data_IF_051767641123
#
_entry.id   IF_051767641123
#
_cell.length_a   1.000
_cell.length_b   1.000
_cell.length_c   1.000
_cell.angle_alpha   90.00
_cell.angle_beta   90.00
_cell.angle_gamma   90.00
#
_symmetry.space_group_name_H-M   'P 1'
#
loop_
_entity.id
_entity.type
_entity.pdbx_description
1 polymer ?
#
# COMPACT_ATOMS: atom_id res chain seq x y z
N UNK A 1 5.01 -6.17 11.58
CA UNK A 1 4.84 -5.50 11.85
C UNK A 1 4.53 -5.74 13.88
N UNK A 2 5.01 -6.41 14.25
CA UNK A 2 4.91 -7.06 15.56
C UNK A 2 4.96 -5.69 16.53
N UNK A 3 3.74 -5.97 17.82
CA UNK A 3 3.81 -5.03 18.94
C UNK A 3 1.98 -4.72 18.43
N UNK A 4 1.63 -4.48 19.61
CA UNK A 4 -0.22 -4.82 19.96
C UNK A 4 -0.99 -3.74 19.67
N UNK A 5 -0.33 -2.45 19.15
CA UNK A 5 -0.71 -1.28 19.03
C UNK A 5 -0.69 -0.69 17.44
N UNK A 6 0.72 -1.17 16.93
CA UNK A 6 1.15 -0.76 15.23
C UNK A 6 -0.12 -0.96 14.54
N UNK A 7 -0.12 -2.43 14.04
CA UNK A 7 -1.52 -2.60 13.29
C UNK A 7 -2.71 -1.82 12.76
N UNK A 8 -2.83 -1.57 14.45
CA UNK A 8 -3.91 -1.13 15.06
C UNK A 8 -4.84 0.18 14.71
N UNK A 9 -3.36 0.85 14.96
CA UNK A 9 -2.78 2.30 14.67
C UNK A 9 -2.79 2.66 13.25
N UNK A 10 -2.16 2.20 12.40
CA UNK A 10 -2.27 1.92 10.89
C UNK A 10 -3.91 1.88 10.42
N UNK A 11 -4.74 1.10 10.51
CA UNK A 11 -6.07 0.74 10.15
C UNK A 11 -6.18 2.48 10.64
N UNK A 12 -6.45 2.46 12.04
CA UNK A 12 -7.23 3.51 12.47
C UNK A 12 -6.98 4.53 11.75
N UNK A 13 -5.96 5.10 11.63
CA UNK A 13 -5.18 6.31 10.52
C UNK A 13 -5.59 6.45 8.82
N UNK A 14 -5.39 4.93 8.46
CA UNK A 14 -6.03 4.78 7.30
C UNK A 14 -7.75 5.21 7.30
N UNK A 15 -8.57 4.48 8.15
CA UNK A 15 -10.06 4.44 8.25
C UNK A 15 -10.05 6.07 8.32
N UNK A 16 -9.49 7.18 9.24
CA UNK A 16 -9.19 8.47 9.12
C UNK A 16 -8.95 9.48 7.73
N UNK A 17 -8.29 8.93 7.18
CA UNK A 17 -7.41 9.41 5.54
C UNK A 17 -8.71 8.92 4.56
N UNK A 18 -9.48 7.39 4.51
CA UNK A 18 -10.37 7.28 3.71
C UNK A 18 -11.94 8.27 4.07
N UNK A 19 -12.14 8.38 5.03
CA UNK A 19 -13.29 9.59 5.72
C UNK A 19 -12.98 10.97 4.75
N UNK A 20 -11.73 11.11 4.12
CA UNK A 20 -11.73 12.35 3.54
C UNK A 20 -11.52 12.13 2.18
N UNK A 21 -11.30 11.15 1.48
CA UNK A 21 -11.75 10.90 0.03
C UNK A 21 -12.85 11.61 -0.70
N UNK A 22 -12.96 11.84 -2.11
CA UNK A 22 -14.04 12.45 -2.26
C UNK A 22 -14.33 11.00 -3.48
N UNK A 23 -15.34 11.41 -3.68
CA UNK A 23 -16.01 10.21 -4.93
C UNK A 23 -14.85 10.31 -6.09
N UNK A 24 -14.46 11.66 -6.68
CA UNK A 24 -13.14 11.37 -7.57
C UNK A 24 -12.57 10.92 -7.82
N UNK A 25 -12.04 10.53 -6.17
CA UNK A 25 -11.02 9.98 -5.76
C UNK A 25 -10.80 8.54 -6.23
N UNK A 26 -9.17 7.90 -6.43
CA UNK A 26 -9.33 5.93 -6.21
C UNK A 26 -8.07 5.84 -5.09
N UNK A 27 -8.67 4.44 -4.70
CA UNK A 27 -7.62 3.90 -3.49
C UNK A 27 -7.62 2.51 -4.42
N UNK A 28 -6.55 2.49 -4.61
CA UNK A 28 -5.88 0.57 -4.40
C UNK A 28 -4.91 0.23 -3.00
N UNK A 29 -5.01 -1.12 -2.74
CA UNK A 29 -4.51 -1.30 -1.41
C UNK A 29 -3.80 -2.68 -2.29
N UNK A 30 -2.39 -3.10 -2.11
CA UNK A 30 -1.73 -4.06 -2.05
C UNK A 30 -0.64 -4.30 -0.93
N UNK A 31 -1.22 -5.32 -0.27
CA UNK A 31 -0.95 -5.89 1.06
C UNK A 31 0.27 -7.07 0.70
N UNK A 32 0.79 -7.27 1.86
CA UNK A 32 2.53 -8.10 2.08
C UNK A 32 2.14 -8.49 3.49
N UNK A 33 2.04 -10.19 3.40
CA UNK A 33 1.67 -10.89 4.49
C UNK A 33 2.12 -12.00 3.90
N UNK A 34 3.60 -12.38 3.95
CA UNK A 34 3.76 -13.83 3.45
C UNK A 34 3.73 -14.07 1.79
N UNK A 35 3.25 -13.51 1.32
CA UNK A 35 2.72 -12.96 -0.55
C UNK A 35 2.26 -12.00 -0.87
N UNK A 36 2.82 -11.42 -2.03
CA UNK A 36 2.44 -10.00 -2.81
C UNK A 36 0.89 -10.64 -3.31
N UNK A 37 -0.01 -9.64 -2.78
CA UNK A 37 -1.44 -9.49 -3.45
C UNK A 37 -2.14 -8.34 -3.33
N UNK A 38 -3.25 -8.19 -4.24
CA UNK A 38 -4.11 -7.25 -4.31
C UNK A 38 -5.19 -7.46 -3.43
N UNK A 39 -5.29 -5.90 -2.51
CA UNK A 39 -6.36 -6.25 -1.29
C UNK A 39 -7.62 -5.73 -1.93
N UNK A 40 -7.04 -4.26 -2.54
CA UNK A 40 -8.26 -3.57 -3.38
C UNK A 40 -7.90 -2.95 -4.47
N UNK A 41 -8.86 -3.34 -5.49
CA UNK A 41 -8.87 -3.04 -6.67
C UNK A 41 -8.72 -1.48 -6.86
N UNK A 42 -8.31 -0.48 -7.49
CA UNK A 42 -8.70 0.53 -7.71
C UNK A 42 -10.60 1.15 -7.71
N UNK A 43 -10.82 1.25 -6.51
CA UNK A 43 -12.25 1.86 -6.01
C UNK A 43 -12.39 3.10 -5.67
N UNK A 44 -13.57 3.83 -6.29
CA UNK A 44 -13.72 5.18 -5.86
C UNK A 44 -13.88 5.29 -4.57
N UNK A 45 -13.72 6.44 -3.98
CA UNK A 45 -13.55 7.29 -2.72
C UNK A 45 -14.87 7.66 -2.55
N UNK A 46 -16.10 7.36 -3.27
CA UNK A 46 -17.68 7.40 -2.66
C UNK A 46 -17.92 6.29 -2.15
N UNK A 47 -17.19 4.55 -2.34
CA UNK A 47 -17.33 3.86 -2.00
C UNK A 47 -16.55 3.40 -0.65
N UNK A 48 -16.48 4.38 0.47
CA UNK A 48 -16.22 4.44 1.40
C UNK A 48 -16.21 3.02 2.05
N UNK A 49 -17.45 2.24 2.38
CA UNK A 49 -17.35 0.75 3.09
C UNK A 49 -16.48 -0.31 2.18
N UNK A 50 -16.53 -0.10 1.25
CA UNK A 50 -15.81 -1.43 0.43
C UNK A 50 -14.11 -1.30 0.27
N UNK A 51 -13.72 -0.08 0.69
CA UNK A 51 -12.33 0.44 1.44
C UNK A 51 -11.98 0.32 2.81
N UNK A 52 -12.99 0.74 3.69
CA UNK A 52 -13.12 0.13 5.20
C UNK A 52 -12.91 -1.05 5.26
N UNK A 53 -13.79 -2.22 4.80
CA UNK A 53 -13.76 -3.18 4.61
C UNK A 53 -12.55 -4.12 4.24
N UNK A 54 -11.70 -3.36 2.86
CA UNK A 54 -10.75 -3.97 2.97
C UNK A 54 -9.52 -3.66 3.23
N UNK A 55 -9.55 -2.21 4.75
CA UNK A 55 -8.61 -2.13 5.67
C UNK A 55 -8.77 -2.93 7.01
N UNK A 56 -10.12 -3.12 7.44
CA UNK A 56 -10.10 -4.38 8.21
C UNK A 56 -9.07 -5.60 8.23
N UNK A 57 -9.75 -5.88 7.02
CA UNK A 57 -8.67 -7.73 6.40
C UNK A 57 -7.13 -7.38 6.67
N UNK A 58 -6.46 -6.51 6.97
CA UNK A 58 -5.35 -6.33 7.09
C UNK A 58 -5.07 -7.48 8.78
N UNK A 59 -4.09 -8.25 8.23
CA UNK A 59 -3.70 -9.43 9.80
C UNK A 59 -1.98 -9.07 9.48
N UNK A 60 -1.55 -9.40 10.64
CA UNK A 60 0.04 -9.56 11.01
C UNK A 60 0.57 -10.86 10.56
N UNK A 61 0.78 -11.46 9.67
CA UNK A 61 1.23 -12.63 9.10
C UNK A 61 2.29 -12.86 8.21
N UNK A 62 3.24 -13.54 8.38
CA UNK A 62 4.51 -13.74 7.34
C UNK A 62 5.65 -12.72 7.81
N UNK A 63 6.81 -13.76 7.18
CA UNK A 63 7.87 -13.12 7.16
C UNK A 63 8.04 -11.98 5.53
N UNK A 64 8.96 -10.56 5.75
CA UNK A 64 8.25 -9.81 4.81
C UNK A 64 9.29 -10.47 3.25
N UNK A 65 9.27 -10.81 2.26
CA UNK A 65 9.69 -10.89 1.23
C UNK A 65 9.76 -9.97 0.11
N UNK A 66 9.98 -9.18 1.00
CA UNK A 66 10.15 -7.14 0.03
C UNK A 66 10.06 -7.36 -1.32
N UNK A 67 10.60 -8.13 -2.81
CA UNK A 67 11.35 -8.04 -3.97
C UNK A 67 10.51 -7.98 -4.99
N UNK A 68 9.31 -8.87 -5.21
CA UNK A 68 8.13 -8.95 -6.09
C UNK A 68 6.87 -7.68 -5.32
N UNK A 69 6.73 -7.33 -4.54
CA UNK A 69 5.56 -6.30 -4.15
C UNK A 69 5.56 -5.07 -4.26
N UNK A 70 7.02 -4.63 -5.00
CA UNK A 70 7.45 -2.96 -4.74
C UNK A 70 6.71 -3.37 -6.28
N UNK A 71 7.26 -4.29 -6.96
CA UNK A 71 6.87 -4.07 -8.59
C UNK A 71 5.71 -4.34 -8.93
N UNK A 72 4.85 -5.00 -7.96
CA UNK A 72 3.21 -5.05 -7.74
C UNK A 72 2.44 -4.01 -7.88
N UNK A 73 3.17 -3.32 -6.57
CA UNK A 73 2.45 -2.18 -6.35
C UNK A 73 2.80 -1.06 -7.38
N UNK A 74 3.90 -0.44 -7.69
CA UNK A 74 4.06 0.07 -9.10
C UNK A 74 3.13 -0.13 -9.93
N UNK A 75 3.27 -1.13 -10.29
CA UNK A 75 2.34 -1.60 -11.63
C UNK A 75 1.03 -1.72 -11.71
N UNK A 76 0.39 -1.40 -10.29
CA UNK A 76 -1.02 -1.24 -10.14
C UNK A 76 -1.15 -0.07 -10.10
N UNK A 77 -0.49 1.14 -9.86
CA UNK A 77 -0.29 2.13 -9.64
C UNK A 77 -0.36 2.81 -10.74
N UNK A 78 0.89 2.69 -11.96
CA UNK A 78 0.88 2.90 -12.98
C UNK A 78 -1.01 2.43 -14.03
N UNK A 79 -1.35 1.28 -13.82
CA UNK A 79 -2.97 0.63 -14.40
C UNK A 79 -3.65 1.83 -13.60
N UNK A 80 -3.83 2.20 -12.41
CA UNK A 80 -4.53 2.97 -11.68
C UNK A 80 -4.21 4.65 -11.77
N UNK A 81 -3.28 5.00 -12.85
CA UNK A 81 -2.69 6.54 -12.97
C UNK A 81 -3.69 7.36 -13.47
N UNK A 82 -4.12 8.12 -12.92
CA UNK A 82 -4.90 9.84 -13.31
C UNK A 82 -4.19 10.73 -14.01
N UNK A 83 -3.89 10.39 -15.26
CA UNK A 83 -3.52 11.88 -16.04
C UNK A 83 -3.93 12.79 -16.13
N UNK A 84 -3.30 13.83 -15.93
CA UNK A 84 -3.55 15.39 -15.15
C UNK A 84 -3.89 14.99 -14.19
N UNK A 85 -4.19 14.21 -13.39
CA UNK A 85 -4.51 14.15 -11.60
C UNK A 85 -3.19 13.69 -10.61
N UNK A 86 -3.47 14.23 -9.44
CA UNK A 86 -2.52 14.03 -8.53
C UNK A 86 -2.26 12.48 -8.32
N UNK A 87 -1.46 11.70 -8.46
CA UNK A 87 -1.30 10.30 -8.15
C UNK A 87 -0.02 9.89 -6.93
N UNK A 88 -0.33 9.27 -5.63
CA UNK A 88 0.33 9.26 -4.76
C UNK A 88 0.62 7.91 -3.97
N UNK A 89 1.67 7.16 -3.85
CA UNK A 89 1.99 5.50 -3.59
C UNK A 89 2.39 6.72 -1.71
N UNK A 90 2.01 5.69 -1.04
CA UNK A 90 2.20 5.88 0.13
C UNK A 90 2.66 3.82 0.42
N UNK A 91 3.67 3.86 1.10
CA UNK A 91 4.61 2.52 1.47
C UNK A 91 4.91 2.98 3.05
N UNK A 92 3.86 1.42 3.43
CA UNK A 92 3.62 1.75 4.85
C UNK A 92 4.41 0.01 5.09
N UNK A 93 5.56 0.40 6.36
CA UNK A 93 6.50 -1.29 6.65
C UNK A 93 6.76 -0.69 8.45
N UNK A 94 6.87 -1.93 8.84
CA UNK A 94 7.67 -1.44 10.40
C UNK A 94 9.46 -1.92 10.10
N UNK A 95 9.81 -1.79 8.79
CA UNK A 95 11.45 -0.88 8.63
C UNK A 95 12.28 -2.10 8.52
N UNK A 96 11.67 -3.70 7.98
CA UNK A 96 12.43 -4.82 8.04
C UNK A 96 12.25 -5.38 6.48
N UNK A 97 12.94 -4.70 5.83
CA UNK A 97 12.88 -5.42 4.27
C UNK A 97 13.82 -6.17 4.44
N UNK A 98 13.48 -7.68 4.43
CA UNK A 98 14.07 -8.71 4.17
C UNK A 98 14.13 -9.75 3.09
N UNK A 99 14.07 -9.49 1.39
CA UNK A 99 14.07 -10.12 0.54
C UNK A 99 13.89 -9.29 -0.47
N UNK A 100 15.28 -9.07 -1.58
CA UNK A 100 14.94 -8.45 -2.56
C UNK A 100 15.21 -7.19 -2.75
N UNK A 101 14.95 -6.67 -2.12
CA UNK A 101 15.69 -4.83 -1.63
C UNK A 101 15.97 -4.71 -0.14
N UNK A 102 17.35 -5.07 -0.04
CA UNK A 102 18.05 -5.40 1.11
C UNK A 102 18.57 -4.29 2.28
N UNK A 103 18.58 -2.91 1.11
CA UNK A 103 19.14 -1.66 2.19
C UNK A 103 17.85 -0.67 1.43
N UNK A 104 18.44 0.55 2.56
CA UNK A 104 17.40 1.87 2.13
C UNK A 104 17.87 2.75 0.68
N UNK A 105 19.21 2.29 0.33
CA UNK A 105 19.93 2.72 -0.70
C UNK A 105 19.35 1.47 -1.88
N UNK A 106 18.49 0.71 -1.75
CA UNK A 106 18.69 -0.10 -3.18
C UNK A 106 17.15 0.44 -2.80
N UNK A 107 16.15 0.86 -1.85
CA UNK A 107 15.15 1.06 -1.70
C UNK A 107 14.82 2.53 -2.54
N UNK A 108 15.82 3.42 -2.47
CA UNK A 108 16.05 4.86 -2.98
C UNK A 108 16.20 4.48 -4.55
N UNK A 109 16.64 3.73 -4.58
CA UNK A 109 17.49 3.24 -6.35
C UNK A 109 16.33 3.46 -6.81
N UNK A 110 15.74 2.05 -6.61
CA UNK A 110 13.93 1.50 -7.01
C UNK A 110 13.45 2.58 -7.36
N UNK A 111 13.15 3.29 -6.22
CA UNK A 111 12.25 4.13 -6.26
C UNK A 111 12.21 5.82 -7.20
N UNK A 112 13.74 5.65 -7.10
CA UNK A 112 14.11 6.77 -8.68
C UNK A 112 14.00 6.60 -9.70
N UNK A 113 14.32 4.70 -10.44
CA UNK A 113 14.06 4.41 -11.56
C UNK A 113 12.78 4.64 -11.87
N UNK A 114 11.25 4.40 -11.02
CA UNK A 114 10.59 3.93 -11.24
C UNK A 114 9.65 5.33 -10.92
N UNK A 115 10.29 6.65 -11.09
CA UNK A 115 9.51 7.81 -10.87
C UNK A 115 9.83 8.47 -12.07
N UNK A 116 10.70 7.91 -13.09
CA UNK A 116 11.05 8.47 -14.39
C UNK A 116 9.83 7.76 -15.53
#
# INVERSE_FOLDING_TARGET
>A
MYGSDRLDSLKHSLKLLVNKLRPLNKASIVSYAGSAGVVLEPTSGGNKAKILAATDKFEARGSTAGGEELKLAYKMTEHSKINSGINRKLLVTDGDFNVGISSDEELKAFVTTEKE
#
